data_IF_444473442785
#
_entry.id   IF_444473442785
#
_cell.length_a   1.000
_cell.length_b   1.000
_cell.length_c   1.000
_cell.angle_alpha   90.00
_cell.angle_beta   90.00
_cell.angle_gamma   90.00
#
_symmetry.space_group_name_H-M   'P 1'
#
loop_
_entity.id
_entity.type
_entity.pdbx_description
1 polymer ?
#
# COMPACT_ATOMS: atom_id res chain seq x y z
N UNK A 1 2.42 -15.93 -19.19
CA UNK A 1 1.52 -15.11 -18.85
C UNK A 1 1.42 -14.09 -17.31
N UNK A 2 2.39 -13.01 -16.96
CA UNK A 2 2.31 -12.59 -15.80
C UNK A 2 0.63 -12.05 -15.13
N UNK A 3 0.15 -13.07 -14.45
CA UNK A 3 -1.25 -12.60 -14.39
C UNK A 3 -1.35 -11.80 -12.78
N UNK A 4 -1.86 -10.40 -13.73
CA UNK A 4 -1.31 -9.56 -12.69
C UNK A 4 -2.56 -9.22 -11.92
N UNK A 5 -3.88 -10.18 -11.73
CA UNK A 5 -4.86 -10.02 -10.88
C UNK A 5 -4.57 -10.79 -9.89
N UNK A 6 -3.19 -11.79 -9.45
CA UNK A 6 -2.39 -12.10 -8.06
C UNK A 6 -2.03 -10.82 -7.42
N UNK A 7 -1.90 -9.98 -7.76
CA UNK A 7 -1.68 -8.75 -6.65
C UNK A 7 -2.68 -7.81 -6.85
N UNK A 8 -2.53 -7.02 -5.19
CA UNK A 8 -3.39 -6.01 -5.02
C UNK A 8 -2.05 -4.74 -4.76
N UNK A 9 -2.47 -3.55 -5.13
CA UNK A 9 -1.91 -2.44 -5.13
C UNK A 9 -2.31 -1.67 -3.91
N UNK A 10 -1.50 -1.46 -2.80
CA UNK A 10 -1.73 -0.61 -1.71
C UNK A 10 -0.67 0.74 -2.04
N UNK A 11 -1.91 2.10 -2.56
CA UNK A 11 -0.77 3.24 -1.74
C UNK A 11 -0.93 3.74 -0.59
N UNK A 12 0.13 4.16 -0.08
CA UNK A 12 0.27 4.48 1.31
C UNK A 12 0.30 5.93 1.00
N UNK A 13 -0.21 7.05 1.56
CA UNK A 13 -0.30 8.36 1.68
C UNK A 13 0.53 8.68 3.27
N UNK A 14 1.65 9.02 3.46
CA UNK A 14 2.38 9.17 4.51
C UNK A 14 1.87 10.67 5.09
N UNK A 15 1.59 11.14 5.70
CA UNK A 15 0.67 12.29 6.88
C UNK A 15 1.53 12.72 7.92
N UNK A 16 1.95 13.68 8.52
CA UNK A 16 2.84 13.89 9.75
C UNK A 16 1.66 13.00 11.29
N UNK A 17 0.43 13.23 10.69
CA UNK A 17 -0.73 13.39 11.93
C UNK A 17 -1.58 11.82 10.96
N UNK A 18 -1.78 11.35 10.20
CA UNK A 18 -2.29 10.46 10.07
C UNK A 18 -2.16 9.82 8.54
N UNK A 19 -1.94 8.41 8.79
CA UNK A 19 -1.90 7.85 7.03
C UNK A 19 -3.07 7.03 6.35
N UNK A 20 -3.48 7.61 5.22
CA UNK A 20 -3.76 6.94 4.81
C UNK A 20 -3.26 5.72 3.94
N UNK A 21 -4.35 5.31 3.66
CA UNK A 21 -3.72 3.38 2.65
C UNK A 21 -5.15 3.07 1.28
N UNK A 22 -4.92 3.11 0.59
CA UNK A 22 -5.97 3.01 -0.53
C UNK A 22 -5.29 1.73 -1.10
N UNK A 23 -6.69 0.74 -0.84
CA UNK A 23 -6.09 -0.64 -1.60
C UNK A 23 -6.94 -0.46 -3.24
N UNK A 24 -6.31 -0.71 -3.73
CA UNK A 24 -6.76 -1.01 -5.71
C UNK A 24 -6.26 -2.10 -6.14
N UNK A 25 -7.09 -2.81 -7.28
CA UNK A 25 -6.97 -4.26 -7.95
C UNK A 25 -6.34 -3.67 -9.07
N UNK A 26 -5.52 -4.65 -10.04
CA UNK A 26 -5.00 -4.62 -11.10
C UNK A 26 -5.45 -3.59 -12.16
N UNK A 27 -6.68 -3.27 -11.96
CA UNK A 27 -8.19 -2.55 -13.24
C UNK A 27 -7.69 -0.85 -12.32
N UNK A 28 -6.71 -0.90 -11.67
CA UNK A 28 -7.06 0.51 -10.76
C UNK A 28 -8.21 1.28 -10.61
N UNK A 29 -9.03 -0.15 -9.88
CA UNK A 29 -10.29 -0.23 -9.14
C UNK A 29 -10.06 0.39 -7.82
N UNK A 30 -10.69 1.02 -6.92
CA UNK A 30 -10.77 1.07 -5.47
C UNK A 30 -10.93 0.05 -4.76
N UNK A 31 -10.49 -1.02 -4.14
CA UNK A 31 -10.97 -2.24 -3.44
C UNK A 31 -11.57 -1.42 -2.28
N UNK A 32 -10.96 -0.48 -2.00
CA UNK A 32 -11.10 -0.04 -0.40
C UNK A 32 -10.12 0.80 0.01
N UNK A 33 -10.26 1.91 1.30
CA UNK A 33 -9.39 2.60 1.71
C UNK A 33 -9.25 2.67 3.30
N UNK A 34 -8.61 2.91 4.23
CA UNK A 34 -8.21 3.05 5.38
C UNK A 34 -7.41 4.29 6.01
N UNK A 35 -7.95 5.26 6.85
CA UNK A 35 -7.38 5.92 7.51
C UNK A 35 -6.99 5.74 8.95
N UNK A 36 -5.97 5.82 8.75
CA UNK A 36 -5.05 5.29 10.71
C UNK A 36 -4.29 6.36 11.07
N UNK A 37 -3.99 6.17 12.37
CA UNK A 37 -3.33 7.79 12.99
C UNK A 37 -1.74 7.47 13.03
N UNK A 38 -0.80 8.18 12.77
CA UNK A 38 0.73 7.57 12.87
C UNK A 38 0.92 6.57 14.15
N UNK A 39 0.35 6.04 14.24
CA UNK A 39 1.12 5.31 15.78
C UNK A 39 1.31 3.62 14.71
N UNK A 40 2.47 3.05 14.96
CA UNK A 40 2.72 1.84 14.58
C UNK A 40 1.91 0.50 15.55
N UNK A 41 0.52 0.77 16.62
CA UNK A 41 0.06 -0.14 16.82
C UNK A 41 -1.33 -0.30 15.81
N UNK A 42 -1.99 0.89 14.75
CA UNK A 42 -2.92 1.14 14.07
C UNK A 42 -2.42 0.10 12.42
N UNK A 43 -1.00 0.56 12.12
CA UNK A 43 -0.64 -0.63 10.80
C UNK A 43 -1.42 -2.02 11.05
N UNK A 44 -1.42 -2.77 12.17
CA UNK A 44 -1.90 -4.29 12.23
C UNK A 44 -3.43 -3.96 12.01
N UNK A 45 -4.04 -2.76 12.05
CA UNK A 45 -5.68 -2.74 11.63
C UNK A 45 -5.71 -2.18 9.68
N UNK A 46 -4.58 -2.25 9.38
CA UNK A 46 -4.23 -1.99 7.82
C UNK A 46 -3.93 -3.03 7.12
N UNK A 47 -3.03 -3.91 7.59
CA UNK A 47 -2.55 -4.94 7.36
C UNK A 47 -3.52 -6.22 7.55
N UNK A 48 -4.12 -6.50 8.29
CA UNK A 48 -5.79 -7.31 8.56
C UNK A 48 -6.68 -6.80 7.40
N UNK A 49 -6.99 -5.67 6.89
CA UNK A 49 -7.69 -5.01 6.71
C UNK A 49 -7.17 -5.27 4.94
N UNK A 50 -5.84 -5.40 4.59
CA UNK A 50 -5.30 -5.60 3.04
C UNK A 50 -5.40 -7.03 2.84
N UNK A 51 -5.15 -8.09 4.01
CA UNK A 51 -5.58 -9.50 4.56
C UNK A 51 -7.19 -9.40 3.86
N UNK A 52 -7.99 -8.99 4.09
CA UNK A 52 -9.18 -9.34 3.86
C UNK A 52 -9.51 -9.09 2.06
N UNK A 53 -9.04 -8.25 1.35
CA UNK A 53 -9.09 -8.41 0.45
C UNK A 53 -8.32 -9.07 -0.45
N UNK A 54 -7.04 -9.27 0.61
CA UNK A 54 -6.09 -10.78 -0.26
C UNK A 54 -7.13 -11.96 0.09
N UNK A 55 -8.16 -11.97 -1.20
CA UNK A 55 -8.64 -13.82 -0.54
C UNK A 55 -8.20 -14.88 -1.09
N UNK A 56 -6.83 -14.88 -1.96
CA UNK A 56 -6.56 -15.97 -2.83
C UNK A 56 -4.59 -15.63 -2.79
N UNK A 57 -4.56 -15.37 -1.59
CA UNK A 57 -2.41 -15.04 -1.12
C UNK A 57 -1.97 -14.11 -2.46
N UNK A 58 -3.13 -13.41 -3.03
CA UNK A 58 -2.49 -12.56 -3.56
C UNK A 58 -1.33 -11.67 -3.27
N UNK A 59 -0.53 -11.32 -3.64
CA UNK A 59 0.57 -10.52 -3.29
C UNK A 59 0.65 -9.25 -3.46
N UNK A 60 0.90 -8.33 -1.69
CA UNK A 60 0.43 -7.22 -1.63
C UNK A 60 1.42 -6.37 -1.94
N UNK A 61 1.06 -5.80 -3.21
CA UNK A 61 2.27 -4.28 -3.78
C UNK A 61 2.04 -3.10 -2.84
N UNK A 62 2.74 -2.38 -1.97
CA UNK A 62 2.92 -1.03 -1.37
C UNK A 62 3.30 -0.23 -2.29
N UNK A 63 2.25 0.71 -2.58
CA UNK A 63 2.97 2.02 -3.39
C UNK A 63 3.21 3.34 -2.68
N UNK A 64 4.42 3.78 -2.06
CA UNK A 64 5.04 4.53 -1.12
C UNK A 64 5.77 5.69 -1.86
N UNK A 65 4.99 7.10 -2.15
CA UNK A 65 5.65 8.29 -2.45
C UNK A 65 7.17 8.57 -1.96
N UNK A 66 7.05 7.89 -0.63
CA UNK A 66 9.01 7.97 -0.37
C UNK A 66 9.03 7.19 0.70
N UNK A 67 9.93 6.47 -0.37
CA UNK A 67 10.82 4.66 0.76
C UNK A 67 11.30 4.56 2.11
N UNK A 68 12.15 6.31 2.12
CA UNK A 68 13.14 6.75 3.14
C UNK A 68 12.93 6.30 4.21
N UNK A 69 11.70 6.05 4.85
CA UNK A 69 11.59 5.60 6.58
C UNK A 69 10.69 5.19 6.63
N UNK A 70 9.44 4.95 6.54
CA UNK A 70 8.22 4.22 6.98
C UNK A 70 8.02 2.88 5.64
N UNK A 71 8.72 2.96 4.25
CA UNK A 71 8.58 2.24 3.92
C UNK A 71 9.61 1.12 4.10
N UNK A 72 10.87 1.44 4.93
CA UNK A 72 11.62 0.59 5.77
C UNK A 72 10.97 -0.94 6.56
N UNK A 73 10.11 -0.08 7.49
CA UNK A 73 9.19 -1.07 8.12
C UNK A 73 8.90 -2.15 7.23
N UNK A 74 8.13 -1.70 6.15
CA UNK A 74 7.18 -2.79 5.11
C UNK A 74 8.13 -3.63 4.67
N UNK A 75 9.32 -3.21 4.39
CA UNK A 75 10.41 -4.10 3.50
C UNK A 75 11.50 -4.87 4.61
N UNK A 76 11.21 -4.34 6.08
CA UNK A 76 11.75 -5.47 7.27
C UNK A 76 10.40 -6.35 7.59
N UNK A 77 9.65 -6.16 7.10
CA UNK A 77 8.38 -7.25 7.57
C UNK A 77 8.20 -8.36 6.45
N UNK A 78 8.99 -8.07 5.15
CA UNK A 78 9.34 -8.67 4.31
C UNK A 78 8.11 -8.26 2.69
N UNK A 79 7.28 -7.22 2.81
CA UNK A 79 6.74 -6.64 2.26
C UNK A 79 7.12 -6.29 0.88
N UNK A 80 6.24 -6.47 -0.77
CA UNK A 80 6.81 -6.12 -1.40
C UNK A 80 6.40 -4.23 -1.66
N UNK A 81 7.81 -3.44 -1.32
CA UNK A 81 7.71 -1.83 -1.90
C UNK A 81 8.10 -1.48 -3.31
N UNK A 82 7.38 -0.50 -3.50
CA UNK A 82 7.66 0.32 -4.81
C UNK A 82 7.65 1.06 -4.51
N UNK A 83 8.88 2.24 -5.10
CA UNK A 83 9.27 3.78 -4.36
C UNK A 83 8.47 4.54 -5.98
N UNK A 84 7.29 4.75 -5.39
CA UNK A 84 6.81 5.32 -6.78
C UNK A 84 7.11 7.18 -6.64
N UNK A 85 8.26 7.63 -7.58
CA UNK A 85 8.83 9.04 -7.28
C UNK A 85 7.38 9.72 -7.31
N UNK A 86 6.93 10.85 -6.96
CA UNK A 86 6.12 12.11 -6.97
C UNK A 86 5.99 12.89 -8.14
N UNK A 87 7.22 13.13 -8.97
CA UNK A 87 7.63 13.41 -9.94
C UNK A 87 6.94 12.82 -11.18
N UNK A 88 6.28 11.52 -10.89
CA UNK A 88 5.33 11.04 -12.18
C UNK A 88 4.06 11.38 -12.33
N UNK A 89 3.44 11.94 -11.08
CA UNK A 89 2.12 12.52 -10.72
C UNK A 89 2.10 13.47 -11.68
N UNK A 90 2.82 14.00 -11.95
CA UNK A 90 2.58 15.26 -13.30
C UNK A 90 3.17 15.56 -14.57
N UNK A 91 2.62 14.13 -15.18
CA UNK A 91 2.81 13.52 -16.42
C UNK A 91 1.29 13.97 -16.85
N UNK A 92 1.04 15.05 -17.42
CA UNK A 92 0.47 15.86 -18.04
C UNK A 92 1.15 16.52 -19.56
#
# INVERSE_FOLDING_TARGET
MYDKTKYIYVGLDLHKEQHMAVIMDCFNEKLGEITFQNKPSEFGKLIAKCKKYCTNGKGIVFALENSYGYGTWLIERGHIVKDVNPALSYAC
#
